data_IF_278151678086
#
_entry.id   IF_278151678086
#
_cell.length_a   1.000
_cell.length_b   1.000
_cell.length_c   1.000
_cell.angle_alpha   90.00
_cell.angle_beta   90.00
_cell.angle_gamma   90.00
#
_symmetry.space_group_name_H-M   'P 1'
#
loop_
_entity.id
_entity.type
_entity.pdbx_description
1 polymer ?
#
# COMPACT_ATOMS: atom_id res chain seq x y z
N UNK A 1 21.97 -31.24 32.69
CA UNK A 1 20.73 -30.42 31.64
C UNK A 1 20.84 -29.46 31.34
N UNK A 2 21.33 -28.48 32.21
CA UNK A 2 21.55 -27.15 32.63
C UNK A 2 22.98 -26.58 31.76
N UNK A 3 23.65 -27.18 31.44
CA UNK A 3 25.10 -26.52 30.32
C UNK A 3 25.16 -28.15 29.03
N UNK A 4 24.29 -27.93 28.30
CA UNK A 4 23.85 -28.86 26.99
C UNK A 4 23.98 -27.63 25.79
N UNK A 5 24.91 -27.59 24.61
CA UNK A 5 24.96 -27.54 23.50
C UNK A 5 24.27 -28.35 22.29
N UNK A 6 23.48 -28.02 22.00
CA UNK A 6 23.34 -29.34 20.98
C UNK A 6 22.52 -28.83 19.73
N UNK A 7 22.77 -28.86 18.40
CA UNK A 7 22.44 -29.56 16.81
C UNK A 7 21.07 -30.14 16.95
N UNK A 8 19.81 -29.69 16.33
CA UNK A 8 18.70 -30.32 16.22
C UNK A 8 17.90 -29.56 14.94
N UNK A 9 16.55 -29.67 15.21
CA UNK A 9 15.53 -29.68 14.22
C UNK A 9 15.25 -28.18 13.97
N UNK A 10 15.43 -27.35 15.57
CA UNK A 10 15.06 -25.75 15.47
C UNK A 10 16.45 -24.80 15.26
N UNK A 11 17.88 -25.70 14.91
CA UNK A 11 19.17 -25.64 14.75
C UNK A 11 19.87 -25.41 16.60
N UNK A 12 20.65 -24.42 16.19
CA UNK A 12 21.20 -24.16 17.59
C UNK A 12 20.66 -24.25 19.01
N UNK A 13 21.14 -25.00 19.96
CA UNK A 13 20.00 -24.68 21.29
C UNK A 13 20.76 -24.54 22.29
N UNK A 14 21.25 -23.50 23.11
CA UNK A 14 21.52 -23.79 24.04
C UNK A 14 20.93 -22.99 25.45
N UNK A 15 21.19 -22.96 26.10
CA UNK A 15 20.38 -22.63 27.30
C UNK A 15 20.94 -21.79 28.53
N UNK A 16 20.51 -20.91 29.61
CA UNK A 16 21.18 -20.16 30.46
C UNK A 16 20.90 -20.54 31.81
N UNK A 17 21.15 -20.13 32.37
CA UNK A 17 21.49 -20.77 33.92
C UNK A 17 19.60 -21.13 34.24
N UNK A 18 18.70 -20.00 33.97
CA UNK A 18 17.28 -20.58 34.24
C UNK A 18 16.56 -21.86 33.87
N UNK A 19 17.14 -22.64 32.73
CA UNK A 19 17.05 -23.48 31.81
C UNK A 19 16.04 -22.84 30.57
N UNK A 20 16.12 -21.32 30.37
CA UNK A 20 15.61 -21.05 29.31
C UNK A 20 16.60 -20.94 28.14
N UNK A 21 15.62 -21.16 26.56
CA UNK A 21 16.44 -21.02 25.74
C UNK A 21 17.16 -19.91 24.97
N UNK A 22 18.52 -19.73 24.83
CA UNK A 22 18.99 -18.32 24.40
C UNK A 22 19.80 -18.95 23.04
N UNK A 23 20.55 -17.66 22.57
CA UNK A 23 21.22 -17.46 21.28
C UNK A 23 20.72 -18.79 20.32
N UNK A 24 19.02 -18.18 19.78
CA UNK A 24 18.38 -18.82 18.64
C UNK A 24 18.13 -17.96 17.95
N UNK A 25 17.94 -18.77 16.22
CA UNK A 25 17.76 -17.54 15.61
C UNK A 25 16.30 -17.87 14.78
N UNK A 26 15.35 -16.83 14.89
CA UNK A 26 14.30 -16.95 14.03
C UNK A 26 13.91 -16.68 12.17
N UNK A 27 13.19 -17.68 11.40
CA UNK A 27 12.84 -17.77 10.36
C UNK A 27 11.87 -16.91 9.76
N UNK A 28 12.10 -15.40 9.19
CA UNK A 28 10.82 -14.91 9.24
C UNK A 28 10.13 -15.44 7.50
N UNK A 29 8.94 -15.27 7.46
CA UNK A 29 8.41 -15.82 6.96
C UNK A 29 7.20 -15.44 5.76
N UNK A 30 7.31 -14.86 5.07
CA UNK A 30 6.00 -14.16 4.00
C UNK A 30 5.19 -15.35 3.36
N UNK A 31 3.98 -15.41 3.58
CA UNK A 31 2.97 -15.89 2.87
C UNK A 31 2.41 -15.29 1.64
N UNK A 32 2.47 -16.16 0.33
CA UNK A 32 2.98 -15.86 -1.09
C UNK A 32 1.88 -16.44 -1.83
N UNK A 33 1.15 -16.36 -3.00
CA UNK A 33 0.40 -17.34 -3.66
C UNK A 33 0.90 -18.68 -4.03
N UNK A 34 2.35 -18.91 -4.19
CA UNK A 34 3.10 -20.17 -3.97
C UNK A 34 3.46 -20.54 -2.61
N UNK A 35 2.89 -20.24 -1.68
CA UNK A 35 3.23 -20.34 -0.05
C UNK A 35 4.06 -19.61 1.00
N UNK A 36 4.65 -20.50 1.49
CA UNK A 36 5.63 -19.86 2.65
C UNK A 36 6.77 -19.75 1.83
N UNK A 37 7.22 -18.47 1.76
CA UNK A 37 8.44 -17.92 1.76
C UNK A 37 9.56 -17.21 2.54
N UNK A 38 10.92 -18.03 3.00
CA UNK A 38 11.85 -17.27 3.86
C UNK A 38 12.00 -16.14 3.62
N UNK A 39 12.27 -14.85 4.17
CA UNK A 39 12.79 -13.61 3.71
C UNK A 39 13.53 -12.65 4.84
N UNK A 40 13.56 -13.87 5.54
CA UNK A 40 14.82 -13.08 6.85
C UNK A 40 15.81 -13.63 7.53
N UNK A 41 16.22 -13.46 9.00
CA UNK A 41 16.30 -14.53 10.05
C UNK A 41 16.00 -13.40 11.15
N UNK A 42 15.73 -13.54 12.35
CA UNK A 42 15.95 -12.44 13.35
C UNK A 42 16.91 -13.14 14.45
N UNK A 43 18.06 -12.80 14.77
CA UNK A 43 18.91 -13.12 16.23
C UNK A 43 18.67 -12.59 16.97
N UNK A 44 19.02 -13.31 18.32
CA UNK A 44 19.00 -12.70 19.70
C UNK A 44 19.58 -11.70 19.82
N UNK A 45 20.66 -11.47 19.48
CA UNK A 45 21.80 -10.36 19.50
C UNK A 45 21.80 -9.20 18.06
N UNK A 46 21.65 -9.85 17.14
CA UNK A 46 21.98 -8.90 16.35
C UNK A 46 20.26 -8.35 15.61
N UNK A 47 19.61 -8.51 15.95
CA UNK A 47 17.70 -8.17 15.67
C UNK A 47 17.48 -8.96 14.21
N UNK A 48 17.41 -8.33 13.08
CA UNK A 48 16.22 -8.67 12.56
C UNK A 48 17.15 -8.38 11.08
N UNK A 49 17.30 -9.38 10.23
CA UNK A 49 18.61 -9.67 9.16
C UNK A 49 17.51 -10.11 7.95
N UNK A 50 16.78 -9.00 6.79
CA UNK A 50 16.35 -9.14 5.83
C UNK A 50 17.14 -9.64 4.95
N UNK A 51 16.77 -10.65 3.65
CA UNK A 51 17.53 -10.83 2.14
C UNK A 51 17.27 -9.76 1.24
N UNK A 52 18.00 -9.09 0.90
CA UNK A 52 18.06 -7.75 0.00
C UNK A 52 17.54 -8.06 -1.39
N UNK A 53 16.99 -9.12 -1.49
CA UNK A 53 16.44 -9.70 -2.73
C UNK A 53 15.13 -9.44 -2.95
N UNK A 54 14.42 -9.48 -1.47
CA UNK A 54 13.37 -9.17 -1.55
C UNK A 54 12.85 -8.05 -1.18
N UNK A 55 13.80 -6.84 -0.59
CA UNK A 55 13.42 -5.54 -0.81
C UNK A 55 14.21 -4.86 -1.77
N UNK A 56 15.14 -5.34 -2.52
CA UNK A 56 14.99 -4.29 -3.94
C UNK A 56 13.79 -5.03 -4.88
N UNK A 57 12.87 -4.02 -4.52
CA UNK A 57 11.65 -3.61 -5.48
C UNK A 57 11.91 -2.27 -5.86
N UNK A 58 12.55 -2.22 -7.03
CA UNK A 58 12.25 -1.28 -7.92
C UNK A 58 10.57 -0.42 -8.02
N UNK A 59 10.70 0.22 -7.41
CA UNK A 59 9.45 0.77 -6.76
C UNK A 59 8.49 0.77 -8.39
N UNK A 60 9.02 0.83 -9.65
CA UNK A 60 7.81 0.17 -10.89
C UNK A 60 7.28 -1.51 -10.74
N UNK A 61 8.65 -2.00 -10.35
CA UNK A 61 8.21 -3.60 -10.39
C UNK A 61 7.18 -3.63 -9.32
N UNK A 62 7.15 -2.95 -8.13
CA UNK A 62 6.05 -3.34 -6.98
C UNK A 62 4.88 -3.29 -7.66
N UNK A 63 4.57 -2.27 -8.80
CA UNK A 63 3.09 -1.60 -9.10
C UNK A 63 2.57 -2.96 -10.52
N UNK A 64 3.26 -3.83 -10.86
CA UNK A 64 3.50 -4.51 -11.96
C UNK A 64 2.47 -5.42 -11.61
N UNK A 65 1.01 -5.26 -12.63
CA UNK A 65 -0.05 -6.15 -12.44
C UNK A 65 -1.03 -6.31 -11.53
N UNK A 66 -0.93 -5.17 -10.70
CA UNK A 66 -2.00 -4.76 -9.13
C UNK A 66 -2.78 -4.19 -9.71
N UNK A 67 -4.06 -3.82 -9.53
CA UNK A 67 -5.10 -2.85 -10.12
C UNK A 67 -5.30 -2.19 -8.47
N UNK A 68 -5.29 -0.90 -8.64
CA UNK A 68 -5.38 0.54 -8.12
C UNK A 68 -7.21 0.09 -7.75
N UNK A 69 -7.12 1.28 -6.81
CA UNK A 69 -8.95 1.55 -6.68
C UNK A 69 -8.04 2.89 -6.59
N UNK A 70 -8.67 3.54 -7.52
CA UNK A 70 -8.43 5.05 -7.40
C UNK A 70 -9.69 5.78 -7.44
N UNK A 71 -10.28 6.10 -5.82
CA UNK A 71 -11.29 7.34 -5.72
C UNK A 71 -11.00 8.85 -6.55
N UNK A 72 -11.87 9.61 -6.94
CA UNK A 72 -11.90 10.90 -7.63
C UNK A 72 -13.63 11.28 -7.33
N UNK A 73 -13.51 12.16 -7.81
CA UNK A 73 -14.75 13.45 -7.72
C UNK A 73 -15.38 14.07 -9.35
N UNK A 74 -16.48 14.35 -9.06
CA UNK A 74 -16.72 14.69 -10.59
C UNK A 74 -16.27 16.29 -10.18
N UNK A 75 -15.82 16.76 -11.23
CA UNK A 75 -15.11 18.29 -11.19
C UNK A 75 -14.83 18.47 -12.58
N UNK A 76 -15.55 19.43 -13.34
CA UNK A 76 -15.06 20.22 -14.61
C UNK A 76 -13.55 20.84 -14.65
N UNK A 77 -12.51 20.96 -15.55
CA UNK A 77 -12.24 20.19 -16.31
C UNK A 77 -11.03 18.32 -15.92
N UNK A 78 -11.35 18.62 -14.64
CA UNK A 78 -10.69 17.27 -13.91
C UNK A 78 -11.38 15.79 -14.33
N UNK A 79 -12.18 15.31 -14.04
CA UNK A 79 -13.33 14.30 -14.18
C UNK A 79 -15.09 14.93 -14.64
N UNK A 80 -15.02 14.34 -15.68
CA UNK A 80 -16.40 14.45 -16.38
C UNK A 80 -16.89 12.76 -16.29
N UNK A 81 -18.01 12.54 -16.89
CA UNK A 81 -18.59 11.73 -17.26
C UNK A 81 -18.76 12.29 -18.98
N UNK A 82 -18.21 11.41 -20.02
CA UNK A 82 -18.81 11.09 -21.61
C UNK A 82 -19.99 11.46 -21.48
N UNK A 83 -20.42 11.88 -22.77
CA UNK A 83 -21.43 11.93 -23.19
C UNK A 83 -22.84 10.92 -23.13
N UNK A 84 -21.87 9.62 -23.98
CA UNK A 84 -22.09 8.40 -23.96
C UNK A 84 -22.08 7.39 -22.80
N UNK A 85 -21.96 8.46 -21.48
CA UNK A 85 -21.35 7.10 -20.50
C UNK A 85 -22.06 6.08 -19.98
N UNK A 86 -23.70 5.77 -20.31
CA UNK A 86 -24.42 4.95 -20.05
C UNK A 86 -24.21 3.95 -20.87
N UNK A 87 -23.36 3.77 -22.20
CA UNK A 87 -23.22 3.01 -23.46
C UNK A 87 -21.70 2.39 -23.03
N UNK A 88 -20.93 2.65 -21.68
CA UNK A 88 -19.74 2.12 -21.67
C UNK A 88 -19.57 2.08 -20.28
N UNK A 89 -18.25 1.13 -19.93
CA UNK A 89 -18.16 0.30 -18.78
C UNK A 89 -16.88 0.87 -18.38
N UNK A 90 -16.88 0.44 -16.96
CA UNK A 90 -16.17 0.60 -16.01
C UNK A 90 -15.39 2.04 -16.05
N UNK A 91 -13.76 2.26 -16.19
CA UNK A 91 -13.07 3.28 -16.55
C UNK A 91 -13.60 4.29 -17.95
N UNK A 92 -13.89 3.63 -18.95
CA UNK A 92 -14.20 4.04 -20.44
C UNK A 92 -15.49 5.06 -20.66
N UNK A 93 -16.02 5.16 -18.92
CA UNK A 93 -17.48 6.35 -18.70
C UNK A 93 -16.79 7.28 -18.30
N UNK A 94 -15.18 7.49 -18.22
CA UNK A 94 -15.23 8.43 -18.05
C UNK A 94 -13.79 9.32 -18.93
N UNK A 95 -13.85 10.79 -18.57
CA UNK A 95 -12.91 12.17 -19.41
C UNK A 95 -12.55 13.27 -18.72
N UNK A 96 -11.29 13.68 -19.34
CA UNK A 96 -10.97 14.75 -18.65
C UNK A 96 -9.66 14.25 -18.17
N UNK A 97 -8.72 15.70 -17.65
CA UNK A 97 -7.34 15.60 -17.33
C UNK A 97 -6.67 15.10 -16.51
N UNK A 98 -7.73 14.43 -14.93
CA UNK A 98 -7.11 12.96 -14.34
C UNK A 98 -7.20 12.06 -14.98
N UNK A 99 -8.60 11.59 -16.10
CA UNK A 99 -8.03 10.10 -16.69
C UNK A 99 -7.45 10.05 -17.49
N UNK A 100 -6.39 11.19 -18.54
CA UNK A 100 -5.41 11.11 -18.87
C UNK A 100 -4.01 10.90 -17.99
N UNK A 101 -3.82 11.58 -17.47
CA UNK A 101 -2.83 11.52 -16.31
C UNK A 101 -3.08 10.25 -15.74
N UNK A 102 -3.74 9.30 -15.43
CA UNK A 102 -3.65 8.01 -14.71
C UNK A 102 -3.70 7.02 -15.55
N UNK A 103 -3.78 7.54 -17.34
CA UNK A 103 -3.38 6.43 -18.41
C UNK A 103 -2.23 6.77 -18.61
N UNK A 104 -1.40 7.70 -18.78
CA UNK A 104 0.00 7.69 -18.45
C UNK A 104 1.17 7.06 -18.03
N UNK A 105 0.36 7.35 -16.77
CA UNK A 105 0.95 6.90 -15.26
C UNK A 105 0.94 5.38 -15.52
N UNK A 106 -0.44 5.05 -15.45
CA UNK A 106 -0.20 3.11 -15.71
C UNK A 106 0.14 2.70 -16.59
N UNK A 107 0.65 3.20 -17.95
CA UNK A 107 1.23 3.02 -19.22
C UNK A 107 3.09 2.96 -18.56
N UNK A 108 3.60 4.15 -17.94
CA UNK A 108 4.99 3.69 -17.27
C UNK A 108 5.20 3.06 -16.08
N UNK A 109 4.15 2.81 -15.28
CA UNK A 109 4.41 1.88 -14.14
C UNK A 109 3.91 0.89 -13.94
N UNK A 110 3.04 0.34 -15.35
CA UNK A 110 2.36 -0.70 -15.62
C UNK A 110 1.37 -1.52 -14.49
N UNK A 111 0.67 -0.42 -13.98
CA UNK A 111 -0.62 -0.85 -12.87
C UNK A 111 -1.45 -0.83 -13.69
N UNK A 112 -2.50 -1.67 -13.85
CA UNK A 112 -4.37 -1.00 -13.53
C UNK A 112 -4.71 -0.46 -12.75
N UNK A 113 -5.81 0.02 -13.10
CA UNK A 113 -6.95 0.83 -12.40
C UNK A 113 -7.95 0.60 -12.39
N UNK A 114 -8.83 1.08 -11.42
CA UNK A 114 -10.04 1.18 -11.68
C UNK A 114 -10.10 2.55 -10.94
N UNK A 115 -11.45 3.22 -11.50
CA UNK A 115 -12.03 4.57 -11.30
C UNK A 115 -13.32 4.61 -10.46
N UNK A 116 -13.34 5.09 -9.39
CA UNK A 116 -14.57 5.18 -8.09
C UNK A 116 -15.01 6.26 -7.77
N UNK A 117 -16.07 6.76 -7.74
CA UNK A 117 -16.65 8.24 -7.40
C UNK A 117 -16.82 8.03 -6.00
N UNK A 118 -16.06 8.64 -5.10
CA UNK A 118 -15.97 9.06 -3.77
C UNK A 118 -17.77 9.24 -3.57
N UNK A 119 -18.17 8.39 -2.19
CA UNK A 119 -19.14 7.51 -1.97
C UNK A 119 -20.18 8.93 -1.53
N UNK A 120 -19.56 9.75 -0.77
CA UNK A 120 -20.56 11.10 -0.18
C UNK A 120 -20.20 11.94 -0.68
N UNK A 121 -19.38 12.15 -2.04
CA UNK A 121 -19.38 13.61 -2.87
C UNK A 121 -18.35 14.81 -2.22
N UNK A 122 -17.43 14.29 -1.76
CA UNK A 122 -16.53 15.27 -0.71
C UNK A 122 -15.03 14.95 -0.68
N UNK A 123 -14.11 15.79 -0.88
CA UNK A 123 -12.82 16.04 -0.94
C UNK A 123 -12.41 15.12 -0.02
N UNK A 124 -13.12 15.79 1.44
CA UNK A 124 -12.68 15.15 2.87
C UNK A 124 -12.13 16.06 4.10
N UNK A 125 -13.16 15.93 5.43
CA UNK A 125 -13.22 17.24 6.42
C UNK A 125 -12.86 16.42 7.67
N UNK A 126 -11.97 16.61 8.42
CA UNK A 126 -11.87 16.22 9.66
C UNK A 126 -13.47 16.13 10.58
N UNK A 127 -13.74 14.98 11.14
CA UNK A 127 -14.38 14.35 11.96
C UNK A 127 -14.33 14.69 13.65
N UNK A 128 -15.08 15.65 14.15
CA UNK A 128 -14.58 15.62 16.09
C UNK A 128 -14.49 14.05 16.58
N UNK A 129 -14.99 13.18 15.95
CA UNK A 129 -14.23 11.77 16.35
C UNK A 129 -12.65 11.31 16.19
N UNK A 130 -12.10 12.41 15.41
CA UNK A 130 -11.08 12.29 14.77
C UNK A 130 -10.88 11.20 13.37
N UNK A 131 -11.62 11.17 12.78
CA UNK A 131 -12.01 10.24 11.45
C UNK A 131 -11.63 11.43 10.52
N UNK A 132 -12.31 10.80 9.07
CA UNK A 132 -12.68 11.90 8.14
C UNK A 132 -13.11 11.09 7.12
N UNK A 133 -14.21 12.29 6.93
CA UNK A 133 -15.17 12.04 5.30
C UNK A 133 -14.18 12.20 4.01
N UNK A 134 -14.86 12.15 2.75
CA UNK A 134 -14.35 11.90 1.56
C UNK A 134 -13.52 11.36 0.81
N UNK A 135 -12.55 11.78 -0.01
CA UNK A 135 -11.47 10.69 -0.26
C UNK A 135 -10.23 10.52 0.40
N UNK A 136 -9.60 11.59 1.66
CA UNK A 136 -9.22 11.86 2.22
C UNK A 136 -9.85 10.08 3.55
N UNK A 137 -10.49 10.20 3.95
CA UNK A 137 -11.16 8.84 4.70
C UNK A 137 -11.39 7.69 4.00
N UNK A 138 -11.62 7.71 2.53
CA UNK A 138 -11.69 6.64 1.79
C UNK A 138 -9.81 6.11 1.28
N UNK A 139 -8.63 6.80 1.85
CA UNK A 139 -7.56 6.30 1.92
C UNK A 139 -7.33 6.19 3.38
N UNK A 140 -7.51 6.75 4.18
CA UNK A 140 -7.46 6.42 5.84
C UNK A 140 -7.82 4.88 6.10
N UNK A 141 -8.97 4.57 5.81
CA UNK A 141 -9.41 3.19 5.74
C UNK A 141 -9.20 2.39 5.03
N UNK A 142 -8.62 2.22 3.67
CA UNK A 142 -8.09 1.86 2.76
C UNK A 142 -8.60 1.41 1.84
N UNK A 143 -10.13 1.92 1.49
CA UNK A 143 -11.13 1.79 0.67
C UNK A 143 -10.53 2.32 -0.70
N UNK A 144 -10.08 2.88 -0.77
CA UNK A 144 -9.27 3.10 -2.06
C UNK A 144 -7.79 3.37 -1.65
N UNK A 145 -6.61 2.90 -2.52
CA UNK A 145 -5.33 3.11 -2.87
C UNK A 145 -4.94 4.54 -3.46
N UNK A 146 -5.67 5.21 -3.96
CA UNK A 146 -5.08 6.39 -4.38
C UNK A 146 -5.99 7.62 -4.58
N UNK A 147 -5.86 8.94 -4.23
CA UNK A 147 -6.97 9.80 -4.52
C UNK A 147 -6.37 10.82 -5.88
N UNK A 148 -7.13 11.03 -6.88
CA UNK A 148 -6.59 11.64 -7.87
C UNK A 148 -7.81 12.97 -8.34
N UNK A 149 -8.00 13.82 -7.88
CA UNK A 149 -8.62 14.90 -8.29
C UNK A 149 -8.15 16.06 -7.82
N UNK A 150 -8.61 17.19 -7.87
CA UNK A 150 -8.75 19.07 -7.57
C UNK A 150 -8.12 18.69 -6.32
N UNK A 151 -7.38 17.86 -5.47
CA UNK A 151 -7.34 17.65 -3.87
C UNK A 151 -6.60 18.49 -3.19
N UNK A 152 -6.52 20.32 -2.89
CA UNK A 152 -5.27 20.88 -2.11
C UNK A 152 -4.27 20.40 -1.59
N UNK A 153 -3.44 20.12 -0.97
CA UNK A 153 -2.16 19.60 -0.31
C UNK A 153 -2.86 20.59 0.73
N UNK A 154 -2.96 20.64 1.96
CA UNK A 154 -3.31 21.34 3.26
C UNK A 154 -2.58 20.64 4.76
N UNK A 155 -1.97 21.48 5.57
CA UNK A 155 -1.30 20.53 6.74
C UNK A 155 -1.89 19.81 7.93
N UNK A 156 -3.57 20.43 7.67
CA UNK A 156 -4.10 18.58 8.17
C UNK A 156 -4.25 17.88 6.82
N UNK A 157 -4.22 17.69 6.20
CA UNK A 157 -4.30 16.17 5.43
C UNK A 157 -3.04 15.58 5.04
N UNK A 158 -1.84 16.86 5.16
CA UNK A 158 -0.62 15.94 5.23
C UNK A 158 -0.03 14.88 6.76
N UNK A 159 -0.89 15.41 7.90
CA UNK A 159 -0.61 14.58 9.10
C UNK A 159 -1.40 13.34 8.94
N UNK A 160 -2.44 13.12 8.00
CA UNK A 160 -3.16 12.07 8.06
C UNK A 160 -3.05 11.18 6.47
N UNK A 161 -2.81 11.36 5.83
CA UNK A 161 -2.36 11.09 4.25
C UNK A 161 -1.02 11.87 3.49
N UNK A 162 -0.28 10.93 2.95
CA UNK A 162 1.17 11.30 2.15
C UNK A 162 0.73 11.76 0.60
N UNK A 163 1.54 12.55 0.31
CA UNK A 163 1.17 13.51 -1.05
C UNK A 163 2.22 13.20 -2.19
N UNK A 164 2.19 13.80 -3.49
CA UNK A 164 3.16 12.97 -4.23
C UNK A 164 3.54 14.99 -4.00
N UNK A 165 4.64 15.35 -5.29
CA UNK A 165 4.92 16.73 -5.54
C UNK A 165 3.68 17.20 -6.69
N UNK A 166 3.39 18.33 -5.97
CA UNK A 166 2.50 19.06 -6.78
C UNK A 166 2.84 19.10 -8.50
N UNK A 167 1.51 19.08 -9.29
CA UNK A 167 2.03 19.05 -10.41
C UNK A 167 1.05 20.27 -11.19
N UNK A 168 0.47 20.92 -10.36
CA UNK A 168 -0.46 21.67 -11.35
C UNK A 168 -0.15 23.19 -10.31
#
# INVERSE_FOLDING_TARGET
>A
LRMVELEGLTGHMEFNSKGQRSNYDLKILQYTKNGFREIGQWHVTNGLTMDKRYFSLNASDSLVNKTLIVTTILENPYLMLKANHQELEGNDQYEGFCVDMLKELAAILRFKYKIRLVADGVYGVPELNGTWTGMVGELISRKADLAVAGLTITAEREKVIDFSKPFM
#
